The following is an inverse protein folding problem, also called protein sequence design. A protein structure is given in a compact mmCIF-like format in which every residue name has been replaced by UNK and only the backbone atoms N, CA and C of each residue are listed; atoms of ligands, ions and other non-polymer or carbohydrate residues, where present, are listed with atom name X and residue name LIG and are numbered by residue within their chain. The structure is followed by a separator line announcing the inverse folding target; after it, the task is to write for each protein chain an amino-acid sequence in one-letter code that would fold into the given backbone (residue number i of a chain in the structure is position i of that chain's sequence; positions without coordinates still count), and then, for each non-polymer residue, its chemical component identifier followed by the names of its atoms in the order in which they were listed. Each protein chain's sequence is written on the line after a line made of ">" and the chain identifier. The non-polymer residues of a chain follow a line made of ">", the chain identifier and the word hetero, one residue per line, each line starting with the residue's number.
data_IF_671104688652
#
_entry.id   IF_671104688652
#
_cell.length_a   1.000
_cell.length_b   1.000
_cell.length_c   1.000
_cell.angle_alpha   90.00
_cell.angle_beta   90.00
_cell.angle_gamma   90.00
#
_symmetry.space_group_name_H-M   'P 1'
#
loop_
_entity.id
_entity.type
_entity.pdbx_description
1 polymer ?
#
# COMPACT_ATOMS: atom_id res chain seq x y z
N UNK A 1 -23.15 29.51 48.30
CA UNK A 1 -23.14 29.44 46.78
C UNK A 1 -21.78 28.18 46.47
N UNK A 2 -22.34 27.05 46.73
CA UNK A 2 -21.27 25.96 46.44
C UNK A 2 -21.33 25.60 44.79
N UNK A 3 -20.12 26.04 44.00
CA UNK A 3 -20.11 25.77 42.83
C UNK A 3 -19.88 23.81 42.54
N UNK A 4 -20.55 23.36 41.81
CA UNK A 4 -20.47 22.26 41.71
C UNK A 4 -19.71 21.48 40.92
N UNK A 5 -18.56 20.08 41.83
CA UNK A 5 -17.10 19.61 41.16
C UNK A 5 -17.56 19.27 39.93
N UNK A 6 -18.41 18.98 39.55
CA UNK A 6 -19.06 18.11 38.47
C UNK A 6 -19.10 18.54 36.72
N UNK A 7 -18.34 19.65 37.27
CA UNK A 7 -18.52 20.79 35.64
C UNK A 7 -16.45 20.74 35.17
N UNK A 8 -15.95 20.23 36.30
CA UNK A 8 -14.62 19.91 35.93
C UNK A 8 -13.98 18.88 35.36
N UNK A 9 -14.73 17.80 35.81
CA UNK A 9 -14.72 16.65 35.42
C UNK A 9 -14.96 16.09 33.83
N UNK A 10 -15.98 16.87 32.67
CA UNK A 10 -16.04 16.73 32.04
C UNK A 10 -15.50 17.51 30.94
N UNK A 11 -14.40 18.72 31.04
CA UNK A 11 -13.96 19.35 30.43
C UNK A 11 -12.12 18.69 30.26
N UNK A 12 -11.77 17.79 30.47
CA UNK A 12 -10.41 16.93 30.81
C UNK A 12 -11.03 15.32 29.72
N UNK A 13 -12.42 15.21 29.86
CA UNK A 13 -12.20 13.53 28.92
C UNK A 13 -12.07 13.81 27.69
N UNK A 14 -12.24 15.03 27.03
CA UNK A 14 -12.74 15.56 25.29
C UNK A 14 -11.16 15.42 24.74
N UNK A 15 -10.28 15.75 25.52
CA UNK A 15 -8.96 15.78 24.99
C UNK A 15 -8.46 14.78 24.51
N UNK A 16 -8.33 13.56 24.53
CA UNK A 16 -7.97 12.52 24.36
C UNK A 16 -8.13 11.41 23.19
N UNK A 17 -9.03 11.85 22.23
CA UNK A 17 -9.91 11.75 21.24
C UNK A 17 -9.71 11.77 19.83
N UNK A 18 -8.46 12.26 19.72
CA UNK A 18 -8.19 12.98 18.49
C UNK A 18 -6.79 13.36 17.72
N UNK A 19 -6.26 11.49 17.63
CA UNK A 19 -5.20 11.46 17.02
C UNK A 19 -5.01 10.70 16.77
N UNK A 20 -5.99 9.65 15.85
CA UNK A 20 -5.83 8.95 15.18
C UNK A 20 -4.93 9.95 13.47
N UNK A 21 -4.29 9.86 13.25
CA UNK A 21 -3.82 10.26 12.34
C UNK A 21 -3.73 9.15 11.50
N UNK A 22 -4.38 9.20 10.36
CA UNK A 22 -4.06 7.39 9.55
C UNK A 22 -2.65 8.02 8.97
N UNK A 23 -1.69 7.45 9.73
CA UNK A 23 -0.25 7.01 9.20
C UNK A 23 -0.05 6.58 7.79
N UNK A 24 0.87 7.90 7.16
CA UNK A 24 1.02 6.63 5.93
C UNK A 24 2.47 5.41 6.54
N UNK A 25 1.95 4.57 6.44
CA UNK A 25 2.99 3.44 7.00
C UNK A 25 4.16 3.62 6.15
N UNK A 26 5.21 4.45 6.17
CA UNK A 26 6.59 4.48 5.53
C UNK A 26 7.53 3.24 6.47
N UNK A 27 8.54 2.93 5.84
CA UNK A 27 9.62 1.89 6.36
C UNK A 27 9.90 2.42 8.22
N UNK A 28 10.21 3.83 7.86
CA UNK A 28 10.69 4.81 9.24
C UNK A 28 9.51 4.04 10.29
N UNK A 29 8.26 4.65 9.99
CA UNK A 29 7.30 4.29 10.53
C UNK A 29 7.08 2.95 11.11
N UNK A 30 7.00 1.62 10.54
CA UNK A 30 7.26 0.11 10.73
C UNK A 30 8.72 -0.17 11.36
N UNK A 31 9.52 0.46 11.33
CA UNK A 31 11.03 0.61 12.08
C UNK A 31 10.68 0.87 13.33
N UNK A 32 10.57 2.13 13.58
CA UNK A 32 10.21 2.17 15.34
C UNK A 32 8.84 1.52 16.05
N UNK A 33 8.08 1.17 15.06
CA UNK A 33 6.90 -0.16 15.53
C UNK A 33 7.50 -1.51 15.91
N UNK A 34 8.67 -1.51 14.90
CA UNK A 34 8.94 -3.02 15.11
C UNK A 34 10.49 -2.82 15.25
N UNK A 35 11.50 -2.65 16.45
CA UNK A 35 12.59 -2.40 16.15
C UNK A 35 13.29 -3.33 16.17
N UNK A 36 12.72 -4.35 17.02
CA UNK A 36 13.84 -5.78 16.84
C UNK A 36 13.86 -6.69 15.45
N UNK A 37 13.07 -5.95 14.66
CA UNK A 37 13.02 -6.97 13.71
C UNK A 37 13.57 -6.14 12.81
N UNK A 38 13.86 -5.08 12.77
CA UNK A 38 15.14 -4.34 11.63
C UNK A 38 16.43 -4.37 12.26
N UNK A 39 16.70 -4.60 13.45
CA UNK A 39 18.35 -4.78 14.25
C UNK A 39 18.79 -6.28 13.79
N UNK A 40 17.35 -7.29 13.69
CA UNK A 40 17.72 -9.19 13.47
C UNK A 40 18.28 -8.80 12.17
N UNK A 41 18.37 -7.98 11.08
CA UNK A 41 18.41 -7.81 9.86
C UNK A 41 19.95 -7.62 9.50
N UNK A 42 20.60 -8.36 8.64
CA UNK A 42 21.80 -8.09 8.20
C UNK A 42 22.23 -6.56 7.95
N UNK A 43 23.31 -5.78 8.15
CA UNK A 43 23.28 -4.69 8.13
C UNK A 43 22.89 -3.90 5.90
N UNK A 44 23.12 -5.35 5.22
CA UNK A 44 22.94 -5.49 3.43
C UNK A 44 21.22 -5.02 3.41
N UNK A 45 20.40 -5.88 4.01
CA UNK A 45 19.07 -6.09 4.50
C UNK A 45 18.48 -4.61 4.75
N UNK A 46 19.13 -3.57 6.03
CA UNK A 46 18.62 -2.91 6.51
C UNK A 46 18.67 -1.92 5.95
N UNK A 47 19.65 -1.15 4.77
CA UNK A 47 20.45 -0.66 4.13
C UNK A 47 19.11 -0.69 2.66
N UNK A 48 18.57 -2.12 2.28
CA UNK A 48 17.87 -1.72 1.05
C UNK A 48 16.56 -1.69 1.65
N UNK A 49 15.99 -2.03 3.01
CA UNK A 49 14.70 -1.44 4.12
C UNK A 49 14.37 0.01 3.95
N UNK A 50 15.47 0.76 3.90
CA UNK A 50 15.90 2.38 4.31
C UNK A 50 15.38 2.95 2.71
N UNK A 51 15.60 2.32 1.81
CA UNK A 51 15.46 2.67 0.21
C UNK A 51 13.85 1.51 -0.36
N UNK A 52 13.36 1.43 0.77
CA UNK A 52 12.37 0.30 -0.36
C UNK A 52 12.51 -0.84 -1.06
N UNK A 53 13.62 -1.21 -0.66
CA UNK A 53 13.95 -2.49 -2.02
C UNK A 53 13.94 -3.39 -1.58
N UNK A 54 13.94 -4.66 -2.09
CA UNK A 54 13.86 -5.75 -1.71
C UNK A 54 15.18 -6.73 -2.56
N UNK A 55 15.34 -7.64 -1.68
CA UNK A 55 16.03 -9.20 -2.88
C UNK A 55 15.84 -10.22 -2.93
N UNK A 56 16.65 -10.60 -3.62
CA UNK A 56 16.30 -12.82 -3.47
C UNK A 56 17.01 -13.23 -2.07
N UNK A 57 16.25 -13.87 -1.50
CA UNK A 57 16.71 -14.54 0.18
C UNK A 57 16.43 -13.45 1.25
N UNK A 58 15.76 -12.45 1.05
CA UNK A 58 15.26 -11.42 1.65
C UNK A 58 13.70 -12.06 2.61
N UNK A 59 13.96 -12.31 4.01
CA UNK A 59 12.85 -13.00 5.33
C UNK A 59 11.61 -12.12 4.84
N UNK A 60 10.82 -12.61 4.83
CA UNK A 60 9.37 -11.97 5.19
C UNK A 60 9.38 -10.96 6.11
N UNK A 61 9.21 -10.50 7.44
CA UNK A 61 9.74 -9.32 7.90
C UNK A 61 10.57 -8.51 7.83
N UNK A 62 11.70 -8.88 6.47
CA UNK A 62 12.47 -7.78 5.97
C UNK A 62 11.57 -7.02 5.13
N UNK A 63 11.24 -7.96 3.93
CA UNK A 63 9.66 -7.27 2.76
C UNK A 63 9.00 -7.05 3.29
N UNK A 64 8.48 -6.91 4.93
CA UNK A 64 7.02 -6.15 5.03
C UNK A 64 7.61 -4.74 5.80
N UNK A 65 9.15 -4.83 6.61
CA UNK A 65 9.79 -3.51 6.71
C UNK A 65 9.70 -2.56 5.61
N UNK A 66 10.13 -3.52 3.99
CA UNK A 66 10.67 -2.33 3.72
C UNK A 66 9.04 -1.75 2.10
N UNK A 67 8.14 -2.71 2.58
CA UNK A 67 7.31 -2.71 1.35
C UNK A 67 5.72 -2.72 2.09
N UNK A 68 5.70 -3.09 3.86
CA UNK A 68 4.41 -2.96 3.88
C UNK A 68 3.57 -4.30 4.33
N UNK A 69 2.05 -3.78 4.55
CA UNK A 69 1.22 -5.33 4.16
C UNK A 69 0.88 -5.54 3.01
N UNK A 70 1.01 -6.16 2.66
CA UNK A 70 0.39 -6.55 1.02
C UNK A 70 -1.16 -6.38 0.69
N UNK A 71 -1.98 -6.18 -0.05
CA UNK A 71 -3.06 -6.00 -0.38
C UNK A 71 -3.66 -7.49 -0.26
N UNK A 72 -2.95 -8.40 -0.78
CA UNK A 72 -3.79 -10.16 -1.06
C UNK A 72 -2.44 -10.65 -1.31
N UNK A 73 -2.66 -11.98 -0.12
CA UNK A 73 -1.95 -12.91 -0.19
C UNK A 73 -2.23 -14.54 -0.72
N UNK A 74 -1.49 -14.91 -1.99
CA UNK A 74 -2.11 -16.14 -2.88
C UNK A 74 -0.71 -17.27 -2.67
N UNK A 75 -1.55 -18.25 -2.07
CA UNK A 75 -0.92 -19.65 -1.69
C UNK A 75 -0.74 -20.33 -2.82
N UNK A 76 0.54 -21.07 -3.23
CA UNK A 76 0.45 -21.91 -4.43
C UNK A 76 1.56 -22.86 -4.09
N UNK A 77 1.66 -23.75 -5.16
CA UNK A 77 3.09 -24.72 -5.18
C UNK A 77 3.55 -24.81 -6.18
N UNK A 78 5.04 -24.50 -6.30
CA UNK A 78 6.00 -24.60 -7.07
C UNK A 78 7.09 -25.57 -6.46
N UNK A 79 7.32 -26.24 -7.74
CA UNK A 79 8.20 -28.01 -7.71
C UNK A 79 7.97 -28.66 -6.86
N UNK A 80 6.46 -28.74 -5.97
CA UNK A 80 6.50 -29.39 -4.45
C UNK A 80 6.27 -28.84 -3.47
N UNK A 81 7.27 -27.74 -3.31
CA UNK A 81 6.87 -26.95 -2.48
C UNK A 81 6.23 -25.56 -2.46
N UNK A 82 5.41 -25.44 -1.22
CA UNK A 82 4.62 -24.31 -0.87
C UNK A 82 5.11 -22.85 -0.86
N UNK A 83 4.24 -22.19 -1.65
CA UNK A 83 4.72 -20.79 -2.11
C UNK A 83 3.88 -19.63 -1.26
N UNK A 84 4.30 -18.65 -1.14
CA UNK A 84 3.09 -17.57 -0.79
C UNK A 84 3.68 -16.53 -1.80
N UNK A 85 2.44 -16.10 -2.26
CA UNK A 85 2.76 -14.51 -3.40
C UNK A 85 2.12 -13.49 -2.41
N UNK A 86 2.91 -12.56 -2.02
CA UNK A 86 2.02 -10.90 -1.82
C UNK A 86 2.19 -10.51 -3.11
N UNK A 87 1.06 -9.25 -3.04
CA UNK A 87 0.33 -8.62 -4.08
C UNK A 87 0.40 -7.35 -3.21
N UNK A 88 0.56 -6.95 -4.10
CA UNK A 88 0.54 -4.67 -3.65
C UNK A 88 -0.05 -4.15 -4.73
N UNK A 89 -1.21 -4.17 -4.59
CA UNK A 89 -1.92 -3.23 -5.43
C UNK A 89 -2.11 -1.61 -5.26
N UNK A 90 -1.85 -0.63 -6.43
CA UNK A 90 -2.27 0.60 -6.52
C UNK A 90 -3.33 0.91 -7.45
N UNK A 91 -3.85 2.02 -7.58
CA UNK A 91 -5.21 2.78 -7.75
C UNK A 91 -4.90 3.49 -8.90
N UNK A 92 -4.87 3.32 -10.28
CA UNK A 92 -4.39 4.01 -11.49
C UNK A 92 -6.00 4.75 -11.85
N UNK A 93 -6.09 6.02 -12.10
CA UNK A 93 -7.16 6.85 -12.27
C UNK A 93 -7.40 5.86 -14.01
N UNK A 94 -8.11 5.56 -15.05
CA UNK A 94 -8.18 5.70 -15.96
C UNK A 94 -8.31 6.93 -16.77
N UNK A 95 -7.68 7.01 -18.03
CA UNK A 95 -7.03 8.20 -18.74
C UNK A 95 -8.09 8.75 -19.09
N UNK A 96 -9.14 9.45 -19.00
CA UNK A 96 -10.19 9.93 -19.73
C UNK A 96 -9.70 11.15 -20.80
N UNK A 97 -9.57 10.32 -21.43
CA UNK A 97 -9.04 11.35 -22.85
C UNK A 97 -10.34 11.91 -23.52
N UNK A 98 -10.19 13.14 -23.03
CA UNK A 98 -11.50 14.04 -23.29
C UNK A 98 -11.34 14.07 -25.32
N UNK A 99 -12.77 13.72 -25.90
CA UNK A 99 -12.65 13.29 -26.90
C UNK A 99 -12.82 14.39 -27.99
N UNK A 100 -11.48 14.60 -28.92
CA UNK A 100 -11.32 15.61 -29.92
C UNK A 100 -12.83 15.43 -30.73
N UNK A 101 -13.22 15.54 -31.27
CA UNK A 101 -14.52 15.39 -32.43
C UNK A 101 -13.69 14.72 -33.39
N UNK A 102 -14.25 13.37 -33.20
CA UNK A 102 -13.64 13.14 -34.41
C UNK A 102 -15.29 13.29 -35.71
N UNK A 103 -14.56 13.93 -37.00
CA UNK A 103 -15.06 13.94 -38.23
C UNK A 103 -16.17 14.13 -38.25
N UNK A 104 -16.84 15.22 -39.07
CA UNK A 104 -18.04 15.91 -38.86
C UNK A 104 -18.80 14.32 -39.94
N UNK A 105 -18.14 12.80 -40.03
CA UNK A 105 -18.99 12.10 -40.70
C UNK A 105 -19.70 11.00 -40.50
N UNK A 106 -19.82 11.06 -38.58
CA UNK A 106 -20.44 9.99 -37.81
C UNK A 106 -21.26 10.90 -36.69
N UNK A 107 -22.29 11.83 -37.22
CA UNK A 107 -23.27 12.48 -36.94
C UNK A 107 -23.94 12.01 -35.24
N UNK A 108 -23.38 11.42 -34.57
CA UNK A 108 -23.60 10.97 -33.37
C UNK A 108 -22.38 11.16 -32.41
N UNK A 109 -22.56 11.52 -30.94
CA UNK A 109 -21.59 12.03 -30.20
C UNK A 109 -21.55 10.69 -29.60
N UNK A 110 -20.49 10.10 -29.42
CA UNK A 110 -20.34 8.28 -28.48
C UNK A 110 -20.06 9.69 -26.94
N UNK A 111 -20.85 9.26 -26.57
CA UNK A 111 -20.84 9.49 -25.60
C UNK A 111 -20.42 8.99 -24.51
N UNK A 112 -19.19 8.88 -23.80
CA UNK A 112 -18.93 7.63 -22.65
C UNK A 112 -19.32 7.97 -21.53
N UNK A 113 -20.05 7.95 -20.92
CA UNK A 113 -20.48 8.00 -19.66
C UNK A 113 -19.65 8.33 -18.36
N UNK A 114 -18.56 7.73 -18.76
CA UNK A 114 -17.92 7.24 -17.52
C UNK A 114 -16.83 8.19 -17.31
N UNK A 115 -16.36 9.13 -18.60
CA UNK A 115 -15.58 10.08 -18.67
C UNK A 115 -16.27 11.36 -18.42
N UNK A 116 -17.53 11.33 -17.86
CA UNK A 116 -18.23 12.92 -17.01
C UNK A 116 -18.50 12.64 -15.94
N UNK A 117 -18.39 11.46 -15.53
CA UNK A 117 -18.22 11.36 -13.77
C UNK A 117 -17.04 12.44 -13.33
N UNK A 118 -17.56 12.77 -12.35
CA UNK A 118 -16.61 13.84 -10.99
C UNK A 118 -15.53 12.84 -10.69
N UNK A 119 -15.93 11.16 -10.57
CA UNK A 119 -14.73 10.47 -10.11
C UNK A 119 -14.82 9.09 -11.30
N UNK A 120 -13.30 9.63 -11.92
CA UNK A 120 -12.84 9.17 -13.24
C UNK A 120 -12.99 7.53 -12.23
N UNK A 121 -13.32 6.26 -13.27
CA UNK A 121 -13.22 5.09 -12.86
C UNK A 121 -11.49 4.37 -12.40
N UNK A 122 -11.31 4.18 -11.11
CA UNK A 122 -10.01 3.29 -10.75
C UNK A 122 -9.92 2.51 -10.68
N UNK A 123 -8.66 1.49 -11.69
CA UNK A 123 -8.93 0.54 -11.43
C UNK A 123 -7.49 0.05 -10.81
N UNK A 124 -7.86 -1.12 -9.99
CA UNK A 124 -6.84 -1.66 -9.16
C UNK A 124 -6.15 -3.15 -10.30
N UNK A 125 -4.83 -2.07 -10.05
CA UNK A 125 -3.45 -2.71 -11.04
C UNK A 125 -2.20 -3.71 -9.25
N UNK A 126 -1.97 -4.66 -9.90
CA UNK A 126 -0.43 -5.41 -9.46
C UNK A 126 0.41 -4.37 -9.35
N UNK A 127 0.59 -3.49 -8.60
CA UNK A 127 2.03 -2.76 -8.89
C UNK A 127 3.52 -3.45 -8.35
N UNK A 128 3.54 -4.44 -7.43
CA UNK A 128 4.53 -4.92 -7.02
C UNK A 128 3.95 -6.46 -6.51
N UNK A 129 4.85 -7.48 -6.80
CA UNK A 129 4.66 -8.94 -6.03
C UNK A 129 6.13 -9.35 -5.91
N UNK A 130 6.11 -10.25 -4.90
CA UNK A 130 6.81 -11.32 -4.01
C UNK A 130 6.58 -12.43 -3.79
N UNK A 131 7.15 -13.33 -4.12
CA UNK A 131 7.27 -14.82 -4.01
C UNK A 131 7.96 -15.31 -3.30
N UNK A 132 7.41 -15.84 -2.18
CA UNK A 132 8.29 -16.85 -0.95
C UNK A 132 8.01 -18.19 -1.05
N UNK A 133 9.36 -18.90 -0.64
CA UNK A 133 9.73 -20.27 -0.67
C UNK A 133 10.49 -20.54 0.78
N UNK A 134 10.08 -21.47 1.47
CA UNK A 134 10.68 -21.98 2.60
C UNK A 134 10.75 -20.34 3.62
N UNK A 135 10.00 -19.27 3.50
CA UNK A 135 10.38 -17.93 4.39
C UNK A 135 10.90 -16.96 3.78
N UNK A 136 11.58 -16.96 2.58
CA UNK A 136 12.73 -16.14 1.62
C UNK A 136 11.95 -15.67 0.07
N UNK A 137 11.97 -14.82 -0.06
CA UNK A 137 11.84 -13.93 -1.44
C UNK A 137 12.56 -14.93 -2.11
N UNK A 138 12.04 -15.54 -2.95
CA UNK A 138 12.62 -16.19 -3.91
C UNK A 138 12.41 -15.36 -5.48
N UNK A 139 11.16 -14.85 -6.07
CA UNK A 139 11.04 -13.77 -7.10
C UNK A 139 9.87 -12.63 -6.45
N UNK A 140 10.58 -11.66 -7.58
CA UNK A 140 10.09 -10.26 -6.86
C UNK A 140 9.88 -9.42 -8.64
N UNK A 141 8.47 -8.88 -8.35
CA UNK A 141 8.45 -7.89 -9.85
C UNK A 141 7.75 -7.03 -9.65
N UNK A 142 8.12 -4.95 -10.15
CA UNK A 142 7.38 -4.48 -10.07
C UNK A 142 7.10 -3.74 -11.22
N UNK A 143 6.35 -2.76 -11.65
CA UNK A 143 5.89 -1.95 -12.48
C UNK A 143 6.31 -0.81 -12.37
N UNK A 144 7.46 -0.72 -13.88
CA UNK A 144 8.23 0.58 -13.46
C UNK A 144 7.18 1.34 -14.87
N UNK A 145 6.54 2.40 -14.34
CA UNK A 145 6.02 3.53 -15.17
C UNK A 145 7.27 4.38 -15.69
N UNK A 146 7.28 4.14 -17.27
CA UNK A 146 7.98 5.17 -17.91
C UNK A 146 7.35 6.51 -18.27
#
# INVERSE_FOLDING_TARGET
>A
MERCPLLRACTLAMAAGALFLTSCSTPQTRISEQPGLYHDLSQRDQALVNKQQIRIGMSRPAVWLAWGSPSRRIIGNMGGSTTETWVYTYYASYPCYPYEPLDEYFGAPLYDPFCYSWFPPSILYPGKLVTFAHGKAVSFQYVTSH
#
